data_IF_378222480779
#
_entry.id   IF_378222480779
#
_cell.length_a   1.000
_cell.length_b   1.000
_cell.length_c   1.000
_cell.angle_alpha   90.00
_cell.angle_beta   90.00
_cell.angle_gamma   90.00
#
_symmetry.space_group_name_H-M   'P 1'
#
loop_
_entity.id
_entity.type
_entity.pdbx_description
1 polymer ?
#
# COMPACT_ATOMS: atom_id res chain seq x y z
N UNK A 1 11.13 12.59 59.28
CA UNK A 1 10.71 10.88 59.28
C UNK A 1 10.38 10.76 57.09
N UNK A 2 11.28 10.82 56.62
CA UNK A 2 10.64 10.83 55.04
C UNK A 2 10.89 10.02 54.85
N UNK A 3 9.48 9.36 53.71
CA UNK A 3 9.12 8.35 53.50
C UNK A 3 9.74 8.53 51.51
N UNK A 4 10.89 7.40 51.84
CA UNK A 4 11.42 7.12 50.51
C UNK A 4 10.41 6.59 49.43
N UNK A 5 10.39 7.03 48.46
CA UNK A 5 9.33 6.80 47.69
C UNK A 5 10.44 6.38 46.19
N UNK A 6 10.73 4.41 45.59
CA UNK A 6 11.18 4.51 44.99
C UNK A 6 10.43 4.47 43.89
N UNK A 7 10.95 4.87 42.70
CA UNK A 7 10.81 5.56 41.17
C UNK A 7 10.86 3.95 40.78
N UNK A 8 10.08 3.67 40.16
CA UNK A 8 10.73 2.38 38.94
C UNK A 8 10.66 3.01 37.99
N UNK A 9 11.62 2.94 37.32
CA UNK A 9 12.61 3.62 35.88
C UNK A 9 11.74 2.61 35.21
N UNK A 10 11.38 3.25 34.20
CA UNK A 10 10.31 2.97 32.91
C UNK A 10 11.82 2.96 31.98
N UNK A 11 12.08 1.42 31.92
CA UNK A 11 13.36 1.31 30.54
C UNK A 11 12.98 1.52 29.08
N UNK A 12 13.40 2.61 28.94
CA UNK A 12 13.01 3.40 27.19
C UNK A 12 13.22 2.48 26.51
N UNK A 13 12.49 1.69 25.80
CA UNK A 13 12.36 1.00 24.55
C UNK A 13 13.14 2.03 23.33
N UNK A 14 13.97 1.33 22.97
CA UNK A 14 15.30 1.91 21.63
C UNK A 14 13.79 1.29 20.98
N UNK A 15 13.93 2.92 19.57
CA UNK A 15 12.89 2.19 19.18
C UNK A 15 14.19 1.85 17.85
N UNK A 16 13.52 0.75 16.90
CA UNK A 16 14.00 0.31 16.30
C UNK A 16 14.72 0.82 15.10
N UNK A 17 15.90 0.02 14.54
CA UNK A 17 16.78 0.71 13.53
C UNK A 17 16.09 1.80 12.21
N UNK A 18 14.76 1.17 11.97
CA UNK A 18 14.21 1.56 10.54
C UNK A 18 13.28 3.07 10.98
N UNK A 19 13.46 3.35 12.15
CA UNK A 19 12.79 5.12 12.37
C UNK A 19 14.18 5.77 11.73
N UNK A 20 13.86 6.21 10.58
CA UNK A 20 14.39 7.58 9.59
C UNK A 20 13.57 8.07 8.34
N UNK A 21 13.07 9.28 9.21
CA UNK A 21 12.14 9.79 8.21
C UNK A 21 10.72 9.78 8.26
N UNK A 22 9.74 9.67 8.51
CA UNK A 22 8.71 10.72 8.83
C UNK A 22 8.70 12.02 9.16
N UNK A 23 9.01 13.18 7.89
CA UNK A 23 8.47 14.32 7.86
C UNK A 23 7.78 14.79 8.96
N UNK A 24 7.89 15.50 10.22
CA UNK A 24 6.83 15.83 11.18
C UNK A 24 6.22 17.00 10.26
N UNK A 25 4.58 16.96 9.97
CA UNK A 25 3.99 18.25 9.68
C UNK A 25 2.52 17.71 9.56
N UNK A 26 1.40 18.06 10.01
CA UNK A 26 -0.13 18.10 9.75
C UNK A 26 -0.56 16.80 9.93
N UNK A 27 -0.99 16.68 11.39
CA UNK A 27 -2.00 15.59 12.01
C UNK A 27 -3.07 16.49 11.49
N UNK A 28 -4.29 15.94 10.86
CA UNK A 28 -5.47 16.48 10.97
C UNK A 28 -6.33 15.58 11.38
N UNK A 29 -6.80 15.43 12.41
CA UNK A 29 -7.60 14.60 13.31
C UNK A 29 -8.76 14.89 12.66
N UNK A 30 -9.31 13.65 12.20
CA UNK A 30 -10.87 13.12 11.98
C UNK A 30 -11.21 11.66 12.47
N UNK A 31 -11.16 11.63 13.40
CA UNK A 31 -12.04 10.51 13.94
C UNK A 31 -12.64 10.60 15.24
N UNK A 32 -14.21 11.48 15.04
CA UNK A 32 -15.23 12.02 16.21
C UNK A 32 -16.32 11.81 15.48
N UNK A 33 -17.09 10.85 15.12
CA UNK A 33 -18.52 10.96 15.24
C UNK A 33 -19.54 9.82 15.21
N UNK A 34 -20.33 9.79 16.37
CA UNK A 34 -21.48 8.97 17.06
C UNK A 34 -22.11 8.50 15.82
N UNK A 35 -22.88 7.41 15.86
CA UNK A 35 -23.80 7.23 14.99
C UNK A 35 -25.08 7.27 15.23
N UNK A 36 -26.17 7.64 14.79
CA UNK A 36 -27.50 7.81 15.24
C UNK A 36 -28.29 7.72 13.50
N UNK A 37 -28.94 7.26 13.21
CA UNK A 37 -30.11 6.77 11.82
C UNK A 37 -30.60 7.88 11.48
N UNK A 38 -30.30 7.78 9.79
CA UNK A 38 -31.13 8.34 9.01
C UNK A 38 -31.48 10.08 8.62
N UNK A 39 -32.04 10.24 7.04
CA UNK A 39 -31.44 10.19 6.21
C UNK A 39 -30.74 10.92 5.18
N UNK A 40 -30.17 10.50 3.60
CA UNK A 40 -29.80 11.48 2.88
C UNK A 40 -29.72 13.06 2.85
N UNK A 41 -28.13 13.37 3.62
CA UNK A 41 -27.87 14.94 3.47
C UNK A 41 -27.12 14.74 2.24
N UNK A 42 -26.64 15.45 1.41
CA UNK A 42 -26.40 15.84 0.23
C UNK A 42 -25.33 16.98 0.73
N UNK A 43 -24.15 16.84 2.16
CA UNK A 43 -23.18 17.41 2.07
C UNK A 43 -22.28 17.28 1.34
N UNK A 44 -21.93 17.42 -0.12
CA UNK A 44 -21.04 17.72 -0.80
C UNK A 44 -19.91 18.49 -0.49
N UNK A 45 -18.77 18.18 0.74
CA UNK A 45 -17.74 18.77 0.63
C UNK A 45 -17.45 19.13 -0.76
N UNK A 46 -17.29 20.15 -1.14
CA UNK A 46 -17.03 20.88 -2.52
C UNK A 46 -15.43 21.04 -3.21
N UNK A 47 -15.09 19.77 -3.66
CA UNK A 47 -14.33 19.23 -4.48
C UNK A 47 -14.12 20.37 -5.19
N UNK A 48 -12.88 20.85 -5.38
CA UNK A 48 -12.75 22.13 -6.51
C UNK A 48 -11.30 21.45 -6.35
N UNK A 49 -10.75 22.10 -7.54
CA UNK A 49 -9.44 21.81 -8.18
C UNK A 49 -8.88 23.31 -8.14
N UNK A 50 -8.81 23.66 -7.21
CA UNK A 50 -8.17 25.34 -7.43
C UNK A 50 -7.12 25.47 -7.36
N UNK A 51 -6.75 26.34 -8.09
CA UNK A 51 -5.26 27.06 -8.58
C UNK A 51 -4.54 25.50 -9.79
N UNK A 52 -5.57 24.94 -10.02
CA UNK A 52 -4.90 24.47 -11.37
C UNK A 52 -4.82 24.26 -12.25
N UNK A 53 -5.25 25.98 -12.84
CA UNK A 53 -5.65 26.04 -14.08
C UNK A 53 -4.23 26.32 -14.91
N UNK A 54 -2.98 26.98 -14.12
CA UNK A 54 -1.59 26.67 -14.97
C UNK A 54 -1.68 25.52 -15.01
N UNK A 55 -1.56 24.01 -14.45
CA UNK A 55 -1.51 22.78 -14.36
C UNK A 55 -2.20 22.42 -15.84
N UNK A 56 -3.49 23.05 -16.03
CA UNK A 56 -4.27 22.58 -17.39
C UNK A 56 -3.93 23.48 -18.45
N UNK A 57 -3.48 24.38 -18.27
CA UNK A 57 -2.96 25.57 -19.46
C UNK A 57 -1.43 25.26 -20.04
N UNK A 58 -0.46 24.53 -18.65
CA UNK A 58 0.77 23.81 -19.43
C UNK A 58 0.71 22.65 -19.93
N UNK A 59 -0.51 21.24 -19.61
CA UNK A 59 -0.92 20.47 -20.38
C UNK A 59 -1.25 20.40 -21.45
N UNK A 60 -2.02 20.92 -21.92
CA UNK A 60 -2.28 21.71 -23.30
C UNK A 60 -1.17 22.19 -23.77
N UNK A 61 -0.40 23.57 -23.35
CA UNK A 61 1.23 23.85 -24.10
C UNK A 61 1.66 22.20 -24.63
N UNK A 62 2.25 21.67 -23.26
CA UNK A 62 2.58 20.08 -23.79
C UNK A 62 2.03 19.44 -24.83
N UNK A 63 0.89 19.52 -24.73
CA UNK A 63 -0.04 18.69 -25.91
C UNK A 63 0.52 19.49 -27.51
N UNK A 64 0.71 20.73 -27.66
CA UNK A 64 1.10 21.13 -29.03
C UNK A 64 2.59 21.64 -29.21
N UNK A 65 3.31 21.29 -28.25
CA UNK A 65 4.76 20.54 -28.47
C UNK A 65 5.25 18.82 -28.21
N UNK A 66 3.41 18.42 -28.61
CA UNK A 66 4.25 17.19 -28.41
C UNK A 66 4.96 16.25 -27.63
N UNK A 67 4.87 17.02 -26.39
CA UNK A 67 5.34 16.84 -24.79
C UNK A 67 4.47 15.85 -23.71
N UNK A 68 3.49 15.60 -24.16
CA UNK A 68 2.66 14.89 -23.03
C UNK A 68 3.13 13.91 -23.07
N UNK A 69 3.04 12.93 -23.83
CA UNK A 69 3.58 11.45 -23.71
C UNK A 69 4.94 10.94 -23.26
N UNK A 70 6.17 11.73 -23.74
CA UNK A 70 7.83 11.97 -23.52
C UNK A 70 7.71 12.48 -21.98
N UNK A 71 6.88 13.18 -20.83
CA UNK A 71 6.92 13.27 -19.44
C UNK A 71 6.06 12.06 -18.94
N UNK A 72 5.17 11.69 -19.30
CA UNK A 72 4.65 10.38 -18.68
C UNK A 72 5.84 9.25 -18.63
N UNK A 73 6.29 9.00 -19.75
CA UNK A 73 7.48 7.99 -20.02
C UNK A 73 8.27 8.24 -18.58
N UNK A 74 8.66 9.03 -18.94
CA UNK A 74 9.62 10.05 -18.22
C UNK A 74 9.48 9.84 -16.32
N UNK A 75 8.31 10.02 -16.68
CA UNK A 75 8.00 10.22 -15.07
C UNK A 75 7.78 8.67 -14.72
N UNK A 76 7.73 7.27 -15.28
CA UNK A 76 7.81 5.86 -15.00
C UNK A 76 9.19 5.95 -14.72
N UNK A 77 10.23 6.23 -15.90
CA UNK A 77 11.51 5.98 -15.69
C UNK A 77 12.28 6.36 -14.54
N UNK A 78 11.74 7.41 -14.11
CA UNK A 78 12.33 8.07 -12.91
C UNK A 78 11.66 7.55 -11.67
N UNK A 79 10.70 7.01 -11.86
CA UNK A 79 9.85 6.50 -10.38
C UNK A 79 10.65 4.86 -10.43
N UNK A 80 10.67 3.96 -11.17
CA UNK A 80 11.41 3.00 -11.32
C UNK A 80 13.27 2.97 -11.33
N UNK A 81 13.35 4.22 -11.26
CA UNK A 81 15.03 4.20 -11.11
C UNK A 81 15.28 4.67 -9.56
N UNK A 82 14.37 5.44 -9.57
CA UNK A 82 14.35 5.98 -7.76
C UNK A 82 14.13 5.32 -6.75
N UNK A 83 12.17 4.75 -7.24
CA UNK A 83 12.17 3.46 -5.99
C UNK A 83 12.10 2.37 -6.19
N UNK A 84 13.22 1.51 -6.85
CA UNK A 84 13.28 0.20 -7.30
C UNK A 84 12.47 -0.86 -6.23
N UNK A 85 11.82 -0.70 -5.64
CA UNK A 85 11.11 -1.60 -4.39
C UNK A 85 9.85 -1.80 -4.86
N UNK A 86 9.25 -0.51 -5.47
CA UNK A 86 8.12 -0.62 -6.62
C UNK A 86 8.12 -1.07 -8.00
N UNK A 87 9.18 -1.68 -8.17
CA UNK A 87 9.37 -2.23 -9.52
C UNK A 87 8.41 -3.60 -9.43
N UNK A 88 7.99 -4.17 -8.88
CA UNK A 88 7.20 -5.74 -8.51
C UNK A 88 6.12 -5.54 -8.79
N UNK A 89 5.71 -4.49 -8.39
CA UNK A 89 4.05 -3.43 -8.76
C UNK A 89 3.63 -3.69 -9.96
N UNK A 90 4.66 -3.52 -11.26
CA UNK A 90 4.10 -3.19 -12.56
C UNK A 90 4.96 -4.90 -13.15
N UNK A 91 3.77 -5.61 -14.29
CA UNK A 91 4.04 -6.47 -15.06
C UNK A 91 5.76 -5.79 -15.93
N UNK A 92 5.90 -4.92 -16.32
CA UNK A 92 7.19 -4.57 -16.87
C UNK A 92 7.91 -3.87 -16.12
N UNK A 93 7.93 -3.19 -15.11
CA UNK A 93 8.91 -3.31 -13.87
C UNK A 93 9.07 -4.52 -13.77
N UNK A 94 8.69 -5.88 -13.48
CA UNK A 94 9.45 -7.15 -12.64
C UNK A 94 10.16 -7.62 -13.81
N UNK A 95 10.55 -6.89 -15.06
CA UNK A 95 11.08 -7.90 -15.95
C UNK A 95 12.66 -6.80 -16.22
N UNK A 96 12.65 -5.63 -15.05
CA UNK A 96 13.88 -4.92 -15.38
C UNK A 96 15.26 -5.56 -14.71
N UNK A 97 16.01 -5.54 -15.77
CA UNK A 97 17.39 -6.38 -14.94
C UNK A 97 18.12 -5.57 -14.77
N UNK A 98 18.42 -5.72 -13.20
CA UNK A 98 19.40 -3.59 -12.70
C UNK A 98 20.74 -4.07 -13.58
N UNK A 99 21.27 -5.28 -13.66
CA UNK A 99 22.86 -4.96 -14.49
C UNK A 99 22.42 -4.96 -16.04
N UNK A 100 21.56 -4.86 -16.82
CA UNK A 100 21.42 -4.16 -18.36
C UNK A 100 21.27 -2.85 -17.92
N UNK A 101 22.48 -1.88 -18.59
CA UNK A 101 22.52 -0.37 -18.44
C UNK A 101 21.40 0.30 -19.77
N UNK A 102 20.89 -0.22 -20.47
CA UNK A 102 20.32 -0.45 -21.42
C UNK A 102 18.69 -0.77 -20.99
N UNK A 103 18.14 -0.89 -20.24
CA UNK A 103 17.05 -1.39 -19.54
C UNK A 103 16.02 -0.28 -19.73
N UNK A 104 16.69 0.90 -19.60
CA UNK A 104 15.51 2.39 -19.91
C UNK A 104 14.88 2.03 -21.22
N UNK A 105 15.67 1.84 -22.13
CA UNK A 105 15.76 1.87 -24.02
C UNK A 105 14.58 0.20 -24.11
N UNK A 106 14.86 -0.57 -23.50
CA UNK A 106 14.27 -1.50 -23.66
C UNK A 106 13.08 -1.41 -23.11
N UNK A 107 12.35 -0.50 -21.83
CA UNK A 107 11.14 -0.42 -21.54
C UNK A 107 10.18 0.18 -22.52
N UNK A 108 11.15 1.43 -22.69
CA UNK A 108 10.54 2.29 -23.74
C UNK A 108 10.04 1.87 -25.08
N UNK A 109 10.52 0.04 -25.15
CA UNK A 109 10.09 -0.29 -26.47
C UNK A 109 8.73 -1.67 -25.72
N UNK A 110 8.83 -1.51 -24.06
CA UNK A 110 7.82 -2.47 -23.93
C UNK A 110 6.62 -1.96 -24.44
N UNK A 111 5.50 -2.48 -24.91
CA UNK A 111 4.12 -2.30 -25.41
C UNK A 111 3.22 -2.52 -24.01
N UNK A 112 3.59 -2.92 -23.20
CA UNK A 112 2.40 -3.18 -21.33
C UNK A 112 3.11 -1.85 -21.05
N UNK A 113 4.34 -1.39 -21.01
CA UNK A 113 4.86 0.08 -20.91
C UNK A 113 4.33 1.55 -21.31
N UNK A 114 4.25 1.18 -22.75
CA UNK A 114 3.15 1.92 -23.58
C UNK A 114 2.00 2.34 -23.26
N UNK A 115 1.33 1.15 -23.08
CA UNK A 115 -0.54 0.99 -22.96
C UNK A 115 -0.28 1.65 -21.68
N UNK A 116 -0.02 1.06 -20.38
CA UNK A 116 0.43 2.24 -19.07
C UNK A 116 -0.14 3.32 -19.14
N UNK A 117 1.27 3.99 -20.02
CA UNK A 117 1.68 5.02 -20.36
C UNK A 117 0.53 6.17 -20.92
N UNK A 118 -0.07 5.54 -22.18
CA UNK A 118 -0.98 6.17 -22.79
C UNK A 118 -2.17 6.02 -22.07
N UNK A 119 -2.39 5.06 -21.19
CA UNK A 119 -3.68 5.75 -20.00
C UNK A 119 -3.65 6.20 -19.12
N UNK A 120 -2.47 6.54 -18.45
CA UNK A 120 -1.96 7.49 -17.38
C UNK A 120 -2.25 9.25 -18.78
N UNK A 121 -2.14 8.86 -19.72
CA UNK A 121 -2.01 10.28 -20.39
C UNK A 121 -3.46 10.48 -21.02
N UNK A 122 -4.16 9.74 -21.51
CA UNK A 122 -5.63 9.77 -21.06
C UNK A 122 -6.02 9.96 -20.30
N UNK A 123 -6.09 9.53 -18.94
CA UNK A 123 -6.59 9.81 -18.01
C UNK A 123 -6.64 11.59 -17.46
N UNK A 124 -5.31 12.21 -16.93
CA UNK A 124 -5.05 13.14 -17.22
C UNK A 124 -5.48 14.41 -18.09
N UNK A 125 -5.76 14.04 -19.43
CA UNK A 125 -6.49 14.91 -20.71
C UNK A 125 -7.83 14.88 -19.82
N UNK A 126 -8.56 13.70 -19.16
CA UNK A 126 -9.93 13.60 -18.80
C UNK A 126 -10.08 14.35 -17.66
N UNK A 127 -9.44 14.55 -16.72
CA UNK A 127 -8.90 14.83 -15.82
C UNK A 127 -8.92 16.63 -15.80
N UNK A 128 -8.11 17.21 -16.55
CA UNK A 128 -8.15 18.44 -17.06
C UNK A 128 -8.68 19.24 -17.85
N UNK A 129 -10.09 18.31 -18.76
CA UNK A 129 -11.23 18.76 -19.19
C UNK A 129 -12.48 18.89 -18.54
N UNK A 130 -12.24 18.02 -17.46
CA UNK A 130 -13.60 17.68 -16.66
C UNK A 130 -13.09 18.84 -15.32
N UNK A 131 -12.00 19.45 -15.56
CA UNK A 131 -11.71 19.42 -14.24
C UNK A 131 -12.68 20.60 -13.18
N UNK A 132 -13.89 21.50 -13.96
CA UNK A 132 -14.44 22.11 -13.87
C UNK A 132 -15.62 21.42 -12.99
N UNK A 133 -16.18 20.44 -13.23
CA UNK A 133 -16.97 19.69 -13.23
C UNK A 133 -16.53 18.32 -12.09
N UNK A 134 -16.91 19.48 -10.63
CA UNK A 134 -15.88 18.82 -9.42
C UNK A 134 -16.40 17.17 -9.26
N UNK A 135 -18.02 16.85 -8.80
CA UNK A 135 -18.25 15.83 -8.78
C UNK A 135 -18.18 15.22 -9.87
N UNK A 136 -18.37 14.87 -10.93
CA UNK A 136 -17.53 13.80 -12.11
C UNK A 136 -16.37 13.43 -11.82
N UNK A 137 -15.58 14.29 -11.87
CA UNK A 137 -13.76 13.99 -11.67
C UNK A 137 -13.67 13.25 -10.28
N UNK A 138 -14.51 13.66 -8.93
CA UNK A 138 -13.88 12.89 -7.46
C UNK A 138 -14.29 11.61 -8.12
N UNK A 139 -15.61 11.55 -8.34
CA UNK A 139 -16.40 9.78 -8.70
C UNK A 139 -15.21 9.13 -9.08
N UNK A 140 -15.22 9.44 -10.84
CA UNK A 140 -13.90 9.06 -11.65
C UNK A 140 -12.90 8.54 -10.64
N UNK A 141 -12.02 10.05 -9.97
CA UNK A 141 -10.71 9.60 -9.10
C UNK A 141 -10.88 8.58 -7.97
N UNK A 142 -12.37 8.59 -7.29
CA UNK A 142 -12.86 7.35 -6.52
C UNK A 142 -12.90 6.30 -6.92
N UNK A 143 -13.42 5.70 -8.39
CA UNK A 143 -13.10 4.75 -8.87
C UNK A 143 -11.89 3.74 -9.57
N UNK A 144 -11.19 5.09 -10.24
CA UNK A 144 -9.89 5.17 -10.18
C UNK A 144 -8.94 4.10 -9.26
N UNK A 145 -9.14 4.87 -8.20
CA UNK A 145 -8.44 4.04 -6.49
C UNK A 145 -9.04 3.50 -6.19
N UNK A 146 -10.14 2.67 -6.60
CA UNK A 146 -10.91 1.47 -5.87
C UNK A 146 -9.84 0.59 -6.91
N UNK A 147 -9.97 0.95 -8.22
CA UNK A 147 -8.86 -0.64 -9.09
C UNK A 147 -7.34 -0.54 -8.20
N UNK A 148 -6.97 0.96 -8.24
CA UNK A 148 -5.86 0.91 -7.20
C UNK A 148 -5.30 -0.15 -6.16
N UNK A 149 -6.71 -0.35 -5.58
CA UNK A 149 -6.67 -1.17 -4.03
C UNK A 149 -6.22 -2.60 -4.98
N UNK A 150 -6.82 -2.88 -6.01
CA UNK A 150 -6.54 -4.46 -6.85
C UNK A 150 -5.17 -4.47 -7.48
N UNK A 151 -4.73 -3.12 -7.55
CA UNK A 151 -3.29 -3.62 -8.24
C UNK A 151 -2.11 -3.25 -6.74
N UNK A 152 -2.32 -3.31 -5.96
CA UNK A 152 -1.06 -2.90 -4.24
C UNK A 152 -0.94 -1.76 -4.65
N UNK A 153 -1.53 -0.89 -5.28
CA UNK A 153 -1.13 0.51 -4.93
C UNK A 153 -1.57 1.11 -3.52
N UNK A 154 -0.69 1.77 -2.80
CA UNK A 154 -1.26 2.15 -1.76
C UNK A 154 -0.55 3.63 -1.69
N UNK A 155 -1.32 4.90 -0.59
CA UNK A 155 -1.28 6.41 -0.81
C UNK A 155 0.15 6.61 -0.72
N UNK A 156 1.06 5.78 -0.54
CA UNK A 156 2.43 6.01 -0.43
C UNK A 156 3.39 6.26 -2.01
N UNK A 157 2.07 5.26 -3.01
CA UNK A 157 3.01 5.36 -4.40
C UNK A 157 2.63 6.04 -4.96
N UNK A 158 1.85 6.85 -4.87
CA UNK A 158 1.13 8.11 -5.17
C UNK A 158 2.09 9.50 -4.75
N UNK A 159 2.96 9.49 -4.14
CA UNK A 159 4.22 10.72 -3.68
C UNK A 159 5.60 10.26 -4.36
N UNK A 160 5.49 9.09 -4.44
CA UNK A 160 6.42 8.82 -5.03
C UNK A 160 6.07 8.68 -6.36
N UNK A 161 4.97 8.90 -6.94
CA UNK A 161 4.77 9.04 -8.61
C UNK A 161 4.59 10.78 -8.59
N UNK A 162 4.46 11.61 -7.75
CA UNK A 162 4.37 12.91 -7.42
C UNK A 162 6.06 13.48 -7.68
N UNK A 163 6.77 13.22 -7.33
CA UNK A 163 7.63 13.43 -7.05
C UNK A 163 8.69 12.86 -8.48
N UNK A 164 8.39 11.83 -8.95
CA UNK A 164 9.09 11.28 -10.47
C UNK A 164 8.44 12.10 -11.65
N UNK A 165 7.35 12.46 -11.61
CA UNK A 165 6.11 13.50 -12.39
C UNK A 165 7.24 14.64 -11.78
N UNK A 166 7.16 15.90 -11.31
CA UNK A 166 7.83 16.60 -11.04
C UNK A 166 9.04 16.48 -11.65
N UNK A 167 9.75 15.74 -11.30
CA UNK A 167 11.48 15.37 -11.89
C UNK A 167 11.15 15.26 -13.54
N UNK A 168 10.36 14.65 -13.74
CA UNK A 168 10.13 14.22 -15.61
C UNK A 168 9.41 15.50 -16.25
N UNK A 169 8.81 16.50 -15.54
CA UNK A 169 8.37 17.60 -16.38
C UNK A 169 9.65 18.77 -16.21
N UNK A 170 10.69 18.98 -15.23
CA UNK A 170 11.91 19.79 -15.00
C UNK A 170 12.53 18.92 -16.62
N UNK A 171 12.74 17.28 -16.72
CA UNK A 171 13.48 16.94 -17.49
C UNK A 171 13.60 17.47 -19.30
N UNK A 172 11.59 17.64 -18.98
CA UNK A 172 11.33 17.33 -20.47
C UNK A 172 10.73 18.85 -21.17
N UNK A 173 10.39 19.41 -20.12
CA UNK A 173 9.71 20.59 -20.76
C UNK A 173 10.97 21.69 -20.41
N UNK A 174 11.34 22.18 -21.65
CA UNK A 174 12.42 23.18 -21.48
C UNK A 174 11.93 24.54 -23.17
N UNK A 175 12.43 25.32 -22.90
CA UNK A 175 12.09 26.35 -23.73
C UNK A 175 10.49 27.14 -23.71
N UNK A 176 9.71 27.11 -24.95
CA UNK A 176 8.61 27.53 -24.47
C UNK A 176 7.14 26.77 -23.62
N UNK A 177 7.86 25.55 -22.92
CA UNK A 177 6.89 24.75 -22.12
C UNK A 177 7.95 24.64 -20.85
N UNK A 178 8.80 25.84 -20.48
CA UNK A 178 9.29 25.51 -19.14
C UNK A 178 8.56 26.01 -18.37
N UNK A 179 8.62 24.81 -17.15
CA UNK A 179 8.33 25.31 -15.89
C UNK A 179 8.88 26.51 -15.08
N UNK A 180 7.91 27.40 -14.71
CA UNK A 180 8.02 28.05 -13.50
C UNK A 180 7.76 27.99 -12.45
N UNK A 181 8.39 28.76 -10.91
CA UNK A 181 7.73 28.21 -9.55
C UNK A 181 6.20 28.44 -9.68
N UNK A 182 5.04 29.06 -10.21
CA UNK A 182 3.89 29.23 -10.45
C UNK A 182 2.96 28.24 -11.13
N UNK A 183 3.74 27.75 -12.37
CA UNK A 183 3.32 26.30 -13.14
C UNK A 183 3.62 25.46 -12.11
N UNK A 184 5.14 25.03 -11.56
CA UNK A 184 5.46 23.96 -10.59
C UNK A 184 4.36 24.00 -9.27
N UNK A 185 4.22 25.12 -8.52
CA UNK A 185 3.16 25.02 -7.73
C UNK A 185 1.68 24.60 -8.29
N UNK A 186 1.22 24.89 -9.31
CA UNK A 186 0.12 24.67 -9.73
C UNK A 186 -0.52 23.30 -10.05
N UNK A 187 0.91 22.49 -10.91
CA UNK A 187 1.19 20.92 -10.76
C UNK A 187 0.86 20.53 -9.70
N UNK A 188 1.47 20.87 -8.49
CA UNK A 188 2.00 20.63 -7.17
C UNK A 188 0.16 19.92 -6.94
N UNK A 189 -0.20 21.50 -6.65
CA UNK A 189 -2.07 21.35 -5.85
C UNK A 189 -2.91 20.39 -7.18
N UNK A 190 -2.73 20.36 -8.33
CA UNK A 190 -3.47 19.25 -9.10
C UNK A 190 -2.84 17.79 -8.66
N UNK A 191 -2.02 17.83 -8.66
CA UNK A 191 -1.26 16.27 -8.27
C UNK A 191 -1.89 16.14 -6.92
N UNK A 192 -1.64 16.87 -5.91
CA UNK A 192 -2.27 16.88 -4.70
C UNK A 192 -3.89 15.89 -4.13
N UNK A 193 -4.41 16.99 -5.08
CA UNK A 193 -5.88 16.97 -4.95
C UNK A 193 -6.49 15.85 -5.59
N UNK A 194 -5.60 14.92 -6.69
CA UNK A 194 -5.59 13.60 -7.50
C UNK A 194 -5.50 12.51 -6.72
N UNK A 195 -4.19 13.11 -5.63
CA UNK A 195 -3.73 11.85 -4.70
C UNK A 195 -5.22 11.52 -4.22
N UNK A 196 -5.36 12.82 -2.94
CA UNK A 196 -6.57 12.88 -2.06
C UNK A 196 -7.66 12.00 -2.56
N UNK A 197 -8.09 12.19 -3.60
CA UNK A 197 -9.39 11.41 -4.61
C UNK A 197 -9.21 10.01 -4.65
N UNK A 198 -7.80 10.03 -5.24
CA UNK A 198 -7.69 8.24 -5.44
C UNK A 198 -7.43 7.63 -4.49
N UNK A 199 -6.64 8.42 -2.90
CA UNK A 199 -6.38 7.95 -1.60
C UNK A 199 -8.42 7.52 -1.05
N UNK A 200 -8.80 8.12 -1.40
CA UNK A 200 -10.70 8.20 -0.84
C UNK A 200 -10.74 6.64 -1.35
N UNK A 201 -10.95 6.48 -2.76
CA UNK A 201 -11.26 5.46 -3.68
C UNK A 201 -10.81 4.45 -2.84
N UNK A 202 -9.28 4.18 -2.69
CA UNK A 202 -8.69 2.78 -2.18
C UNK A 202 -9.17 2.77 -0.85
N UNK A 203 -9.45 3.59 0.22
CA UNK A 203 -10.00 3.38 1.51
C UNK A 203 -11.67 2.90 1.55
N UNK A 204 -12.32 3.92 0.88
CA UNK A 204 -13.57 3.03 0.34
C UNK A 204 -13.52 1.44 -0.02
N UNK A 205 -12.56 0.80 -0.55
CA UNK A 205 -12.31 -0.56 -1.31
C UNK A 205 -11.64 -1.14 -0.18
N UNK A 206 -10.72 -0.53 0.68
CA UNK A 206 -10.51 -1.48 1.81
C UNK A 206 -11.68 -1.40 2.86
N UNK A 207 -12.35 -0.70 2.91
CA UNK A 207 -14.00 -0.91 3.57
C UNK A 207 -14.77 -1.73 3.23
N UNK A 208 -14.72 -1.92 2.25
CA UNK A 208 -16.12 -2.85 0.93
C UNK A 208 -15.45 -4.36 1.92
N UNK A 209 -13.83 -4.42 1.46
CA UNK A 209 -13.13 -5.54 0.84
C UNK A 209 -13.19 -6.24 2.87
N UNK A 210 -13.20 -5.29 3.83
CA UNK A 210 -13.01 -5.74 5.20
C UNK A 210 -15.07 -6.08 5.90
N UNK A 211 -15.67 -5.45 4.82
CA UNK A 211 -17.21 -6.09 5.18
C UNK A 211 -17.52 -7.53 4.82
N UNK A 212 -16.42 -7.41 3.43
CA UNK A 212 -17.75 -8.92 2.73
C UNK A 212 -16.30 -9.79 2.05
N UNK A 213 -15.10 -9.56 2.72
CA UNK A 213 -13.72 -10.48 2.00
C UNK A 213 -14.10 -12.50 2.52
N UNK A 214 -15.18 -12.33 3.88
CA UNK A 214 -14.92 -13.66 4.72
C UNK A 214 -16.65 -13.98 4.48
N UNK A 215 -16.87 -15.16 4.14
CA UNK A 215 -18.84 -15.52 4.57
C UNK A 215 -18.63 -16.19 6.01
N UNK A 216 -19.86 -16.14 6.63
CA UNK A 216 -20.09 -17.06 7.43
C UNK A 216 -19.74 -18.12 7.44
N UNK A 217 -19.67 -18.87 6.64
CA UNK A 217 -19.26 -20.49 6.60
C UNK A 217 -17.95 -20.61 6.59
N UNK A 218 -17.29 -20.10 5.65
CA UNK A 218 -15.77 -19.56 5.71
C UNK A 218 -14.91 -19.40 6.65
N UNK A 219 -15.37 -18.31 7.92
CA UNK A 219 -15.07 -17.66 9.43
C UNK A 219 -15.56 -18.92 10.54
N UNK A 220 -16.42 -19.85 10.30
CA UNK A 220 -16.59 -21.09 11.04
C UNK A 220 -15.52 -22.07 10.61
N UNK A 221 -15.49 -22.06 9.46
CA UNK A 221 -14.09 -23.11 9.07
C UNK A 221 -12.89 -22.81 9.49
N UNK A 222 -12.67 -21.42 9.11
CA UNK A 222 -11.17 -20.81 9.99
C UNK A 222 -11.15 -21.29 11.32
N UNK A 223 -12.55 -20.27 11.88
CA UNK A 223 -12.24 -20.94 13.57
C UNK A 223 -11.88 -22.01 14.07
N UNK A 224 -12.70 -23.09 13.50
CA UNK A 224 -12.55 -24.57 13.55
C UNK A 224 -10.98 -24.62 13.25
N UNK A 225 -10.05 -24.64 12.37
CA UNK A 225 -8.64 -24.80 11.98
C UNK A 225 -7.75 -23.86 12.85
N UNK A 226 -8.23 -22.65 13.31
CA UNK A 226 -7.67 -22.11 14.12
C UNK A 226 -7.56 -22.27 15.75
N UNK A 227 -8.54 -23.48 16.44
CA UNK A 227 -8.64 -24.45 17.01
C UNK A 227 -7.54 -25.40 16.94
N UNK A 228 -6.99 -26.18 15.92
CA UNK A 228 -6.02 -27.18 15.82
C UNK A 228 -4.72 -26.53 15.65
N UNK A 229 -4.74 -24.85 15.26
CA UNK A 229 -3.16 -24.09 15.31
C UNK A 229 -3.06 -24.06 16.72
N UNK A 230 -4.07 -23.44 17.71
CA UNK A 230 -4.17 -23.50 18.79
C UNK A 230 -3.72 -24.32 20.06
N UNK A 231 -4.00 -25.96 19.22
CA UNK A 231 -3.17 -27.11 20.05
C UNK A 231 -1.96 -27.37 19.58
N UNK A 232 -1.72 -27.33 18.26
CA UNK A 232 -0.41 -27.22 18.28
C UNK A 232 0.68 -26.71 19.02
N UNK A 233 0.19 -25.57 18.96
CA UNK A 233 0.97 -24.02 19.78
C UNK A 233 1.19 -23.07 19.13
N UNK A 234 0.59 -22.59 19.39
CA UNK A 234 0.71 -20.54 18.56
C UNK A 234 1.64 -20.00 18.63
N UNK A 235 2.49 -20.36 19.34
CA UNK A 235 3.95 -19.69 19.22
C UNK A 235 5.08 -20.60 18.34
N UNK A 236 5.10 -21.81 18.13
CA UNK A 236 5.42 -22.72 16.97
C UNK A 236 5.16 -22.32 16.01
N UNK A 237 3.43 -22.64 15.98
CA UNK A 237 3.17 -22.35 14.63
C UNK A 237 3.87 -21.07 13.83
N UNK A 238 3.48 -19.55 14.75
CA UNK A 238 3.95 -18.64 14.00
C UNK A 238 5.43 -18.80 13.84
N UNK A 239 6.20 -19.26 14.44
CA UNK A 239 7.58 -19.63 13.86
C UNK A 239 7.64 -20.81 12.74
N UNK A 240 7.27 -21.31 12.50
CA UNK A 240 7.11 -21.89 11.08
C UNK A 240 6.67 -21.08 10.07
N UNK A 241 5.76 -20.24 10.17
CA UNK A 241 5.14 -18.99 9.36
C UNK A 241 6.28 -17.94 9.03
N UNK A 242 6.35 -17.39 9.95
CA UNK A 242 7.75 -16.55 9.77
C UNK A 242 8.92 -16.67 9.06
N UNK A 243 9.28 -18.15 10.08
CA UNK A 243 10.55 -18.17 9.30
C UNK A 243 10.58 -18.39 7.35
N UNK A 244 9.39 -19.49 7.07
CA UNK A 244 9.39 -19.51 5.86
C UNK A 244 8.91 -18.47 4.96
N UNK A 245 8.28 -17.43 5.35
CA UNK A 245 7.90 -16.06 4.89
C UNK A 245 9.09 -15.14 4.56
N UNK A 246 9.99 -15.34 5.47
CA UNK A 246 11.26 -14.86 5.51
C UNK A 246 12.27 -15.25 4.24
N UNK A 247 12.51 -16.57 4.38
CA UNK A 247 13.27 -17.34 3.30
C UNK A 247 12.75 -16.91 2.60
N UNK A 248 11.39 -16.95 1.60
CA UNK A 248 10.58 -16.38 0.41
C UNK A 248 10.92 -15.21 0.16
N UNK A 249 10.95 -14.19 1.23
CA UNK A 249 10.61 -13.21 1.09
C UNK A 249 12.48 -12.97 0.41
N UNK A 250 13.55 -12.84 1.20
CA UNK A 250 15.04 -12.69 0.76
C UNK A 250 15.31 -13.67 -0.70
N UNK A 251 14.26 -14.65 -1.10
CA UNK A 251 14.48 -15.38 -1.89
C UNK A 251 13.55 -14.20 -3.39
N UNK A 252 12.85 -13.63 -2.80
CA UNK A 252 11.99 -12.93 -4.17
C UNK A 252 12.96 -11.14 -3.80
N UNK A 253 12.97 -11.41 -3.01
CA UNK A 253 14.63 -9.98 -3.24
C UNK A 253 15.41 -10.00 -3.82
N UNK A 254 16.34 -11.48 -4.21
CA UNK A 254 17.28 -11.56 -4.88
C UNK A 254 16.72 -11.78 -6.17
N UNK A 255 15.67 -12.26 -6.52
CA UNK A 255 15.11 -12.66 -7.85
C UNK A 255 15.14 -10.99 -8.90
N UNK A 256 14.35 -10.29 -7.68
CA UNK A 256 14.47 -8.69 -8.43
C UNK A 256 15.96 -7.60 -8.20
N UNK A 257 16.55 -8.45 -7.36
CA UNK A 257 17.97 -7.34 -7.10
C UNK A 257 17.68 -6.11 -6.34
N UNK A 258 17.19 -6.40 -5.10
CA UNK A 258 16.42 -5.62 -3.97
C UNK A 258 16.95 -6.07 -2.78
N UNK A 259 18.13 -6.93 -2.56
CA UNK A 259 18.87 -7.91 -1.34
C UNK A 259 19.31 -6.84 -0.91
N UNK A 260 19.51 -5.17 -0.99
CA UNK A 260 20.21 -4.33 -0.19
C UNK A 260 19.41 -3.63 0.24
N UNK A 261 18.09 -3.83 0.13
CA UNK A 261 16.87 -2.91 0.38
C UNK A 261 16.65 -3.21 2.26
N UNK A 262 16.75 -4.58 2.44
CA UNK A 262 16.48 -5.01 3.82
C UNK A 262 17.93 -5.65 5.11
N UNK A 263 17.71 -4.77 6.06
CA UNK A 263 18.52 -5.44 7.07
C UNK A 263 18.03 -6.73 7.54
N UNK A 264 19.65 -7.40 7.92
CA UNK A 264 19.47 -9.41 7.88
C UNK A 264 18.41 -9.10 9.46
N UNK A 265 17.06 -9.48 9.16
CA UNK A 265 16.00 -9.46 10.20
C UNK A 265 16.44 -10.67 11.10
N UNK A 266 16.95 -11.77 10.38
CA UNK A 266 17.17 -13.13 11.02
C UNK A 266 18.63 -13.11 12.23
N UNK A 267 18.78 -11.86 12.61
CA UNK A 267 20.33 -11.53 13.25
C UNK A 267 20.03 -11.76 15.02
N UNK A 268 18.99 -11.49 15.10
CA UNK A 268 18.20 -11.77 16.07
C UNK A 268 16.98 -12.56 16.73
N UNK A 269 17.40 -13.66 17.64
CA UNK A 269 16.29 -14.22 17.51
C UNK A 269 14.90 -13.95 18.80
N UNK A 270 15.45 -12.86 19.56
CA UNK A 270 14.66 -12.32 20.48
C UNK A 270 13.32 -10.78 19.76
N UNK A 271 13.93 -10.99 18.57
CA UNK A 271 13.27 -9.76 17.87
C UNK A 271 12.37 -10.74 16.72
N UNK A 272 12.81 -12.06 15.87
CA UNK A 272 12.06 -12.84 15.56
C UNK A 272 10.59 -13.55 16.37
N UNK A 273 11.14 -13.67 17.92
CA UNK A 273 10.06 -14.23 18.57
C UNK A 273 8.89 -13.13 19.18
N UNK A 274 9.36 -11.66 19.17
CA UNK A 274 8.42 -11.20 19.53
C UNK A 274 7.75 -10.51 18.03
N UNK A 275 8.22 -10.93 16.24
CA UNK A 275 7.40 -10.35 15.52
C UNK A 275 6.71 -11.46 15.18
N UNK A 276 6.65 -12.71 15.81
CA UNK A 276 5.78 -14.06 15.62
C UNK A 276 4.53 -13.69 16.95
N UNK A 277 5.00 -13.35 17.71
CA UNK A 277 3.72 -13.48 18.98
C UNK A 277 3.27 -12.02 18.48
N UNK A 278 3.74 -11.47 17.79
CA UNK A 278 2.74 -10.07 17.38
C UNK A 278 1.96 -10.32 16.28
N UNK A 279 2.50 -11.11 15.30
CA UNK A 279 1.54 -11.75 13.98
C UNK A 279 0.51 -12.87 14.48
N UNK A 280 1.22 -13.58 15.33
CA UNK A 280 -0.11 -14.34 16.02
C UNK A 280 -0.68 -13.91 16.55
N UNK A 281 -0.86 -13.09 17.25
CA UNK A 281 -1.77 -12.05 17.53
C UNK A 281 -2.64 -11.44 16.90
N UNK A 282 -2.34 -11.17 16.09
CA UNK A 282 -3.23 -9.88 15.21
C UNK A 282 -3.81 -11.20 14.43
N UNK A 283 -3.65 -12.17 13.88
CA UNK A 283 -4.54 -13.59 13.45
C UNK A 283 -5.57 -13.85 14.56
N UNK A 284 -4.96 -13.73 15.92
CA UNK A 284 -5.82 -14.69 16.82
C UNK A 284 -7.20 -12.99 16.44
N UNK A 285 -7.10 -12.04 16.54
CA UNK A 285 -7.66 -10.64 17.05
C UNK A 285 -8.63 -10.44 15.79
N UNK A 286 -8.23 -11.11 14.90
CA UNK A 286 -8.94 -11.37 13.36
C UNK A 286 -9.89 -12.32 13.38
N UNK A 287 -9.60 -13.09 13.56
CA UNK A 287 -10.53 -15.06 13.75
C UNK A 287 -11.48 -14.50 14.95
N UNK A 288 -10.76 -13.76 15.78
CA UNK A 288 -12.25 -13.37 16.66
C UNK A 288 -13.39 -12.68 16.41
N UNK A 289 -12.67 -11.29 16.13
CA UNK A 289 -13.42 -10.17 15.71
C UNK A 289 -14.59 -10.27 14.58
N UNK A 290 -14.44 -11.18 14.11
CA UNK A 290 -15.46 -10.63 12.88
C UNK A 290 -17.21 -11.19 13.29
N UNK A 291 -18.09 -10.58 12.58
CA UNK A 291 -19.29 -10.29 12.55
C UNK A 291 -20.50 -10.73 11.52
N UNK A 292 -21.60 -10.98 11.20
CA UNK A 292 -21.93 -11.31 10.65
C UNK A 292 -22.71 -10.09 10.15
N UNK A 293 -22.73 -8.85 10.65
CA UNK A 293 -23.20 -7.49 10.20
C UNK A 293 -22.23 -6.50 9.82
N UNK A 294 -20.98 -7.02 9.63
CA UNK A 294 -20.21 -5.67 10.07
C UNK A 294 -18.82 -6.21 9.65
N UNK A 295 -18.57 -7.67 9.20
CA UNK A 295 -17.25 -8.38 9.14
C UNK A 295 -16.29 -8.42 9.84
N UNK A 296 -15.08 -7.40 9.32
CA UNK A 296 -14.32 -6.97 9.87
C UNK A 296 -13.92 -5.39 9.91
N UNK A 297 -15.24 -4.54 10.21
CA UNK A 297 -14.83 -3.39 9.92
C UNK A 297 -14.16 -2.89 11.40
N UNK A 298 -14.74 -3.28 12.55
CA UNK A 298 -13.85 -3.11 14.04
C UNK A 298 -12.21 -3.73 14.40
N UNK A 299 -11.55 -4.54 13.10
CA UNK A 299 -10.14 -4.72 13.35
C UNK A 299 -9.10 -3.43 13.25
N UNK A 300 -9.48 -2.52 12.48
CA UNK A 300 -8.90 -1.48 12.17
C UNK A 300 -8.24 -0.67 13.91
N UNK A 301 -9.47 -0.77 14.77
CA UNK A 301 -9.31 -0.44 16.08
C UNK A 301 -8.63 -1.26 16.67
N UNK A 302 -9.08 -2.60 16.29
CA UNK A 302 -8.03 -3.09 16.97
C UNK A 302 -6.34 -3.47 17.23
N UNK A 303 -5.83 -3.58 16.04
CA UNK A 303 -4.66 -3.80 15.12
C UNK A 303 -4.16 -2.48 14.91
N UNK A 304 -4.05 -1.48 15.22
CA UNK A 304 -3.43 -0.43 15.52
C UNK A 304 -1.88 -0.66 16.33
N UNK A 305 -1.87 -0.62 17.46
CA UNK A 305 -0.29 -1.14 17.73
C UNK A 305 0.19 -2.54 16.60
N UNK A 306 -0.54 -3.12 16.17
CA UNK A 306 0.76 -4.07 15.23
C UNK A 306 0.84 -3.28 13.66
N UNK A 307 -0.28 -2.69 13.28
CA UNK A 307 0.25 -1.60 12.17
C UNK A 307 1.70 -1.19 12.19
N UNK A 308 1.60 -0.37 13.55
CA UNK A 308 2.57 0.45 13.89
C UNK A 308 3.96 -0.41 14.27
N UNK A 309 4.00 -0.98 14.61
CA UNK A 309 5.25 -1.91 14.57
C UNK A 309 5.75 -3.01 13.58
N UNK A 310 5.01 -3.35 13.18
CA UNK A 310 5.22 -4.63 12.02
C UNK A 310 4.97 -4.44 10.31
N UNK A 311 3.92 -3.36 10.30
CA UNK A 311 3.97 -2.74 8.94
C UNK A 311 4.93 -1.68 8.24
N UNK A 312 5.49 -2.00 7.95
CA UNK A 312 6.47 -1.53 6.94
C UNK A 312 6.08 -0.57 5.96
N UNK A 313 6.25 0.17 5.64
CA UNK A 313 5.73 1.23 4.75
C UNK A 313 6.46 1.47 3.44
N UNK A 314 8.01 0.98 3.67
CA UNK A 314 9.48 0.85 3.01
C UNK A 314 9.59 -0.46 2.52
N UNK A 315 8.68 -1.28 2.16
CA UNK A 315 8.70 -3.25 1.73
C UNK A 315 8.15 -3.16 0.74
N UNK A 316 8.00 -3.72 -0.05
CA UNK A 316 7.24 -3.67 -1.37
C UNK A 316 6.34 -4.79 -1.20
N UNK A 317 5.52 -4.08 -1.25
CA UNK A 317 4.00 -4.78 -0.65
C UNK A 317 3.90 -6.11 -1.11
N UNK A 318 3.74 -6.24 -2.56
CA UNK A 318 3.79 -7.17 -3.16
C UNK A 318 4.45 -8.28 -3.34
N UNK A 319 5.68 -8.39 -2.60
CA UNK A 319 6.64 -9.25 -2.56
C UNK A 319 6.30 -9.63 -1.19
N UNK A 320 5.89 -8.92 -0.11
CA UNK A 320 5.82 -9.11 1.25
C UNK A 320 5.01 -10.08 1.03
N UNK A 321 3.73 -9.46 0.72
CA UNK A 321 2.37 -10.42 1.06
C UNK A 321 2.65 -11.88 -0.07
N UNK A 322 3.31 -12.05 -0.22
CA UNK A 322 3.79 -13.93 -1.71
C UNK A 322 4.28 -13.95 -0.81
N UNK A 323 5.41 -13.69 0.43
CA UNK A 323 6.26 -14.39 1.33
C UNK A 323 5.13 -14.55 2.28
N UNK A 324 4.60 -13.50 2.88
CA UNK A 324 3.66 -14.73 4.10
C UNK A 324 2.91 -15.08 3.82
N UNK A 325 1.65 -15.17 2.48
CA UNK A 325 1.18 -16.48 2.13
C UNK A 325 1.81 -17.48 1.70
N UNK A 326 3.10 -17.53 1.66
CA UNK A 326 3.63 -18.71 1.15
C UNK A 326 4.20 -19.12 2.92
N UNK A 327 4.47 -18.39 3.44
CA UNK A 327 4.54 -19.11 4.87
C UNK A 327 3.47 -19.97 6.07
N UNK A 328 2.52 -18.93 5.54
CA UNK A 328 0.95 -19.14 5.89
C UNK A 328 0.86 -20.40 5.50
N UNK A 329 1.13 -20.87 3.73
CA UNK A 329 0.37 -22.38 3.45
C UNK A 329 1.45 -23.61 4.11
N UNK A 330 2.45 -22.95 4.12
CA UNK A 330 3.35 -23.89 5.09
C UNK A 330 2.97 -24.24 6.20
N UNK A 331 3.11 -22.92 7.13
CA UNK A 331 2.60 -22.89 8.38
C UNK A 331 1.26 -24.16 8.36
N UNK A 332 0.10 -23.69 7.58
CA UNK A 332 -1.27 -24.92 7.42
C UNK A 332 -0.55 -26.32 7.02
N UNK A 333 -0.22 -26.65 6.03
CA UNK A 333 0.40 -27.59 5.49
C UNK A 333 0.70 -28.55 6.61
N UNK A 334 2.23 -28.32 7.70
CA UNK A 334 2.59 -28.54 8.75
C UNK A 334 1.56 -28.99 9.43
N UNK A 335 0.31 -28.36 9.93
CA UNK A 335 -0.09 -28.90 11.00
C UNK A 335 -1.78 -29.17 10.79
N UNK A 336 -1.96 -28.92 9.69
CA UNK A 336 -3.32 -29.62 9.38
C UNK A 336 -3.38 -30.80 8.39
N UNK A 337 -1.79 -31.17 8.31
CA UNK A 337 -1.66 -32.13 7.48
C UNK A 337 -1.59 -31.98 6.02
N UNK A 338 -0.74 -32.27 5.14
CA UNK A 338 0.04 -31.80 3.56
C UNK A 338 -1.09 -31.99 2.86
N UNK A 339 -1.80 -33.46 3.13
CA UNK A 339 -3.05 -33.59 1.88
C UNK A 339 -4.25 -33.08 2.62
N UNK A 340 -4.40 -32.85 3.73
CA UNK A 340 -5.93 -32.11 4.04
C UNK A 340 -5.92 -30.15 3.72
N UNK A 341 -5.02 -29.70 3.27
CA UNK A 341 -4.90 -28.38 2.80
C UNK A 341 -5.52 -28.18 1.39
N UNK A 342 -6.69 -28.42 1.03
CA UNK A 342 -7.11 -27.81 -0.38
C UNK A 342 -6.65 -27.16 -0.43
N UNK A 343 -6.56 -26.20 -1.86
CA UNK A 343 -6.89 -25.13 -2.62
C UNK A 343 -7.45 -24.23 -2.17
N UNK A 344 -9.01 -24.64 -1.36
CA UNK A 344 -10.10 -24.03 -1.01
C UNK A 344 -9.27 -23.44 0.35
N UNK A 345 -8.84 -24.33 1.37
CA UNK A 345 -8.30 -24.08 2.67
C UNK A 345 -7.19 -22.24 2.76
N UNK A 346 -6.53 -23.17 1.18
CA UNK A 346 -5.30 -21.74 1.21
C UNK A 346 -5.79 -20.36 0.78
N UNK A 347 -6.94 -20.38 -0.10
CA UNK A 347 -7.68 -19.91 -0.52
C UNK A 347 -8.50 -18.49 0.69
N UNK A 348 -8.90 -19.09 1.47
CA UNK A 348 -9.62 -18.90 2.73
C UNK A 348 -8.39 -17.89 3.40
N UNK A 349 -7.69 -18.63 3.88
CA UNK A 349 -6.31 -18.26 4.68
C UNK A 349 -5.39 -17.18 4.08
N UNK A 350 -5.34 -17.08 2.94
CA UNK A 350 -5.27 -16.22 1.68
C UNK A 350 -5.55 -14.56 2.13
N UNK A 351 -7.40 -14.87 2.01
CA UNK A 351 -7.83 -14.19 2.35
C UNK A 351 -8.37 -13.58 4.03
N UNK A 352 -7.58 -14.41 4.76
CA UNK A 352 -7.63 -13.77 6.03
C UNK A 352 -6.27 -13.14 6.33
N UNK A 353 -5.37 -13.40 5.86
CA UNK A 353 -3.77 -12.55 5.22
C UNK A 353 -4.19 -11.12 4.52
N UNK A 354 -4.99 -11.15 3.75
CA UNK A 354 -4.92 -9.91 3.17
C UNK A 354 -5.82 -8.78 4.14
N UNK A 355 -6.92 -9.53 4.90
CA UNK A 355 -7.78 -8.94 5.57
C UNK A 355 -6.96 -8.05 6.97
N UNK A 356 -5.68 -8.40 7.21
CA UNK A 356 -4.95 -8.51 8.42
C UNK A 356 -4.00 -7.29 7.68
N UNK A 357 -3.55 -7.31 6.20
CA UNK A 357 -2.74 -5.82 5.78
C UNK A 357 -3.52 -5.33 5.28
N UNK A 358 -5.23 -5.15 5.35
CA UNK A 358 -5.54 -3.95 5.02
C UNK A 358 -6.18 -3.60 6.50
N UNK A 359 -5.38 -3.30 8.00
CA UNK A 359 -5.91 -2.58 8.76
C UNK A 359 -5.08 -1.56 8.64
N UNK A 360 -4.63 -0.76 7.76
CA UNK A 360 -3.56 0.23 7.51
C UNK A 360 -4.74 1.04 7.48
#
# INVERSE_FOLDING_TARGET
MDVVTQSVDLVTINPHPWRLKRLTKHGSSILDTSYDTEPESDSEVDFEIRGSDLARAHWIQMHKVNKQTAVIEQTFLELLKSYRHLRPVWPFGRRIDPEDESWEEHLSQDIYFKNHCGAIQAAFTMLMEHKDEPGCVSRLLNEIGAHHFYYDATESHFECFQVAFMAALKKKCTGSCRLDDEIESSWKTFLGEVKVKISEGIAIQRVNYLRIAVTSSEIAEVRQQWHTITEYGVEKAGLVLCKEAMLNYKALLHQYGLENQIADVDKDEETLHQFVKMTMAAFQTSVSCWTTNDGFMGLPALLKEYVMQCMLLDVCPTLLRKAVQHGLVKMLKKILGGDEVSEQIEQMWKKMYRVVEQVN
#
